data_IF_601290604524
#
_entry.id   IF_601290604524
#
_cell.length_a   1.000
_cell.length_b   1.000
_cell.length_c   1.000
_cell.angle_alpha   90.00
_cell.angle_beta   90.00
_cell.angle_gamma   90.00
#
_symmetry.space_group_name_H-M   'P 1'
#
loop_
_entity.id
_entity.type
_entity.pdbx_description
1 polymer ?
#
# COMPACT_ATOMS: atom_id res chain seq x y z
N UNK A 1 76.65 41.24 15.51
CA UNK A 1 75.76 41.85 16.32
C UNK A 1 74.90 40.59 17.02
N UNK A 2 74.39 40.44 18.20
CA UNK A 2 74.20 39.43 19.17
C UNK A 2 72.36 40.26 18.53
N UNK A 3 71.50 38.55 18.13
CA UNK A 3 70.19 38.76 18.07
C UNK A 3 69.50 38.50 20.40
N UNK A 4 68.92 39.21 20.19
CA UNK A 4 68.55 38.98 21.59
C UNK A 4 67.14 38.63 21.67
N UNK A 5 67.44 37.23 22.34
CA UNK A 5 66.73 36.03 22.19
C UNK A 5 65.51 36.56 23.45
N UNK A 6 64.30 37.19 23.32
CA UNK A 6 63.38 37.41 24.12
C UNK A 6 62.35 36.51 24.36
N UNK A 7 62.08 35.54 25.43
CA UNK A 7 61.69 34.70 26.01
C UNK A 7 60.02 35.05 26.31
N UNK A 8 59.34 34.32 26.08
CA UNK A 8 57.69 34.88 26.53
C UNK A 8 57.40 34.94 27.55
N UNK A 9 56.67 35.29 28.43
CA UNK A 9 56.19 35.81 29.78
C UNK A 9 55.18 35.02 30.01
N UNK A 10 55.00 34.21 31.43
CA UNK A 10 54.30 33.82 32.05
C UNK A 10 52.57 34.16 31.31
N UNK A 11 52.16 35.63 31.59
CA UNK A 11 51.16 36.32 31.35
C UNK A 11 50.92 35.97 29.71
N UNK A 12 51.74 35.96 28.17
CA UNK A 12 51.34 36.13 27.26
C UNK A 12 50.83 34.44 27.11
N UNK A 13 51.48 33.46 27.85
CA UNK A 13 51.29 31.90 27.64
C UNK A 13 49.70 31.78 28.05
N UNK A 14 49.17 32.31 29.51
CA UNK A 14 48.28 32.39 29.80
C UNK A 14 46.79 33.18 29.40
N UNK A 15 47.43 34.10 28.62
CA UNK A 15 46.14 34.38 27.71
C UNK A 15 46.21 33.93 26.55
N UNK A 16 46.81 33.45 25.96
CA UNK A 16 46.63 32.65 24.98
C UNK A 16 46.20 31.08 24.95
N UNK A 17 46.64 31.11 26.18
CA UNK A 17 45.48 29.40 26.55
C UNK A 17 43.99 29.80 26.82
N UNK A 18 43.71 30.95 27.37
CA UNK A 18 42.15 31.26 27.50
C UNK A 18 41.69 31.67 26.66
N UNK A 19 42.86 32.57 25.51
CA UNK A 19 41.84 32.75 23.83
C UNK A 19 41.84 31.26 23.62
N UNK A 20 42.21 31.10 23.70
CA UNK A 20 42.31 28.68 23.14
C UNK A 20 41.18 28.07 23.49
N UNK A 21 41.24 28.85 24.62
CA UNK A 21 40.11 27.83 25.13
C UNK A 21 38.49 28.29 25.33
N UNK A 22 38.52 29.59 24.91
CA UNK A 22 37.24 30.33 24.45
C UNK A 22 36.66 30.11 23.50
N UNK A 23 37.67 29.93 22.22
CA UNK A 23 37.35 29.06 20.62
C UNK A 23 37.39 28.19 21.08
N UNK A 24 37.74 27.49 21.86
CA UNK A 24 37.74 25.66 21.52
C UNK A 24 35.77 25.67 22.20
N UNK A 25 35.92 26.10 23.38
CA UNK A 25 34.23 25.87 23.34
C UNK A 25 33.53 26.39 22.23
N UNK A 26 33.48 27.63 21.69
CA UNK A 26 32.73 27.97 21.24
C UNK A 26 32.65 26.85 19.58
N UNK A 27 33.78 26.90 19.34
CA UNK A 27 33.48 25.84 17.92
C UNK A 27 32.66 24.52 18.57
N UNK A 28 33.14 23.75 19.62
CA UNK A 28 32.36 22.47 20.13
C UNK A 28 31.11 23.06 19.98
N UNK A 29 30.27 23.71 20.64
CA UNK A 29 28.96 24.28 21.02
C UNK A 29 28.41 24.31 19.07
N UNK A 30 28.94 24.91 18.04
CA UNK A 30 28.56 25.34 16.94
C UNK A 30 28.13 23.54 16.76
N UNK A 31 29.33 22.82 16.72
CA UNK A 31 29.35 21.04 16.22
C UNK A 31 28.33 20.72 16.82
N UNK A 32 27.75 20.88 18.08
CA UNK A 32 27.04 19.98 18.48
C UNK A 32 25.91 20.38 18.52
N UNK A 33 25.54 21.62 18.56
CA UNK A 33 24.30 22.18 17.38
C UNK A 33 24.18 21.52 16.08
N UNK A 34 24.77 21.44 15.27
CA UNK A 34 24.61 21.33 13.71
C UNK A 34 24.56 19.53 13.94
N UNK A 35 25.71 18.78 14.70
CA UNK A 35 24.94 17.33 14.86
C UNK A 35 23.61 17.19 15.29
N UNK A 36 23.08 18.00 16.46
CA UNK A 36 22.20 17.72 16.94
C UNK A 36 20.41 18.02 16.38
N UNK A 37 21.29 19.16 15.27
CA UNK A 37 20.26 19.79 14.41
C UNK A 37 19.69 18.68 13.49
N UNK A 38 20.98 17.71 12.69
CA UNK A 38 20.85 16.47 11.43
C UNK A 38 20.00 15.38 12.30
N UNK A 39 20.60 15.22 13.56
CA UNK A 39 19.76 13.55 14.12
C UNK A 39 18.39 13.91 13.84
N UNK A 40 17.60 15.54 14.05
CA UNK A 40 15.99 16.15 14.49
C UNK A 40 15.68 15.76 12.85
N UNK A 41 16.64 16.21 12.00
CA UNK A 41 16.16 16.19 10.36
C UNK A 41 16.05 14.49 9.65
N UNK A 42 17.20 13.95 10.16
CA UNK A 42 17.20 12.39 9.53
C UNK A 42 15.66 11.59 10.20
N UNK A 43 15.77 11.65 11.59
CA UNK A 43 14.45 11.38 12.45
C UNK A 43 13.08 11.55 11.63
N UNK A 44 13.34 12.93 11.37
CA UNK A 44 11.66 13.54 10.66
C UNK A 44 11.73 12.72 8.89
N UNK A 45 12.86 12.94 8.35
CA UNK A 45 12.95 12.54 7.25
C UNK A 45 12.88 10.63 7.25
N UNK A 46 13.26 9.95 8.13
CA UNK A 46 12.68 8.53 8.22
C UNK A 46 10.98 8.24 8.59
N UNK A 47 10.35 9.22 9.05
CA UNK A 47 8.95 9.16 9.11
C UNK A 47 8.37 9.72 8.15
N UNK A 48 8.42 10.34 7.95
CA UNK A 48 8.13 10.84 6.31
C UNK A 48 8.64 9.96 5.09
N UNK A 49 9.32 9.17 5.02
CA UNK A 49 9.61 8.10 4.47
C UNK A 49 8.60 7.21 4.26
N UNK A 50 8.67 6.27 5.68
CA UNK A 50 7.34 5.75 6.42
C UNK A 50 6.29 5.98 5.93
N UNK A 51 5.81 7.13 6.09
CA UNK A 51 4.20 7.76 5.78
C UNK A 51 4.15 7.68 4.27
N UNK A 52 5.15 7.66 3.37
CA UNK A 52 4.95 7.73 1.70
C UNK A 52 4.93 6.85 1.41
N UNK A 53 5.97 5.69 1.97
CA UNK A 53 6.16 4.08 1.92
C UNK A 53 4.12 3.46 1.93
N UNK A 54 3.72 3.50 3.26
CA UNK A 54 2.27 3.15 3.67
C UNK A 54 1.55 4.01 2.40
N UNK A 55 1.44 5.18 2.32
CA UNK A 55 0.58 5.82 1.12
C UNK A 55 0.89 5.02 -0.04
N UNK A 56 1.88 4.82 -0.72
CA UNK A 56 2.14 3.96 -2.10
C UNK A 56 1.87 2.96 -2.00
N UNK A 57 2.02 2.03 -0.82
CA UNK A 57 1.42 0.65 -0.66
C UNK A 57 0.22 0.60 -0.44
N UNK A 58 -0.43 1.57 0.16
CA UNK A 58 -2.33 1.47 0.18
C UNK A 58 -2.80 1.85 -1.51
N UNK A 59 -2.28 3.25 -2.37
CA UNK A 59 -2.92 3.50 -3.43
C UNK A 59 -2.69 2.21 -4.56
N UNK A 60 -1.21 1.48 -3.73
CA UNK A 60 -1.32 0.45 -5.00
C UNK A 60 -2.44 -0.84 -4.80
N UNK A 61 -2.29 -1.62 -3.16
CA UNK A 61 -3.44 -2.19 -3.09
C UNK A 61 -4.72 -2.10 -3.45
N UNK A 62 -5.50 -0.80 -3.54
CA UNK A 62 -6.53 -0.11 -3.86
C UNK A 62 -6.77 -0.47 -5.52
N UNK A 63 -5.60 0.14 -5.88
CA UNK A 63 -5.81 0.03 -7.51
C UNK A 63 -6.02 -0.71 -8.43
N UNK A 64 -5.06 -2.20 -7.64
CA UNK A 64 -4.79 -3.34 -8.23
C UNK A 64 -6.10 -3.73 -7.63
N UNK A 65 -7.20 -3.57 -7.29
CA UNK A 65 -8.03 -4.63 -6.71
C UNK A 65 -9.27 -5.65 -7.83
N UNK A 66 -9.70 -6.41 -7.25
CA UNK A 66 -10.00 -7.52 -8.34
C UNK A 66 -11.08 -7.60 -7.51
N UNK A 67 -12.72 -8.14 -8.42
CA UNK A 67 -13.74 -8.54 -8.15
C UNK A 67 -13.39 -10.35 -7.78
N UNK A 68 -12.45 -10.60 -6.88
CA UNK A 68 -12.45 -12.12 -6.54
C UNK A 68 -12.38 -12.25 -5.30
N UNK A 69 -13.74 -12.87 -5.30
CA UNK A 69 -13.93 -13.04 -3.74
C UNK A 69 -12.70 -14.63 -2.88
N UNK A 70 -12.55 -14.97 -1.94
CA UNK A 70 -11.72 -16.08 -1.36
C UNK A 70 -12.27 -16.54 -0.52
N UNK A 71 -11.93 -17.99 0.13
CA UNK A 71 -12.26 -18.64 1.16
C UNK A 71 -11.79 -18.17 2.50
N UNK A 72 -12.04 -18.43 3.67
CA UNK A 72 -11.23 -18.14 4.85
C UNK A 72 -11.18 -19.47 5.52
N UNK A 73 -10.65 -20.11 6.21
CA UNK A 73 -10.11 -20.84 7.02
C UNK A 73 -11.28 -22.39 6.84
N UNK A 74 -12.62 -21.95 7.37
CA UNK A 74 -13.81 -22.79 7.48
C UNK A 74 -14.50 -23.26 6.24
N UNK A 75 -13.39 -22.51 4.98
CA UNK A 75 -14.34 -22.54 3.87
C UNK A 75 -15.27 -21.37 3.28
N UNK A 76 -15.77 -20.80 3.68
CA UNK A 76 -16.68 -19.86 3.47
C UNK A 76 -16.24 -18.68 3.14
N UNK A 77 -16.92 -17.83 2.37
CA UNK A 77 -17.07 -16.98 1.64
C UNK A 77 -16.76 -16.13 1.93
N UNK A 78 -15.90 -15.29 1.20
CA UNK A 78 -15.17 -14.06 1.93
C UNK A 78 -15.66 -13.01 0.86
N UNK A 79 -15.78 -11.84 0.87
CA UNK A 79 -15.84 -10.79 -0.46
C UNK A 79 -14.53 -10.55 -1.21
N UNK A 80 -14.35 -9.85 -1.81
CA UNK A 80 -13.36 -9.35 -2.68
C UNK A 80 -12.93 -8.21 -2.08
N UNK A 81 -13.66 -7.25 -1.35
CA UNK A 81 -13.68 -6.29 -0.75
C UNK A 81 -14.33 -6.58 0.45
N UNK A 82 -13.87 -6.19 2.14
CA UNK A 82 -14.86 -5.97 3.12
C UNK A 82 -14.07 -4.81 4.24
N UNK A 83 -14.92 -4.32 4.82
CA UNK A 83 -14.61 -3.47 6.35
C UNK A 83 -15.43 -4.10 7.07
N UNK A 84 -15.85 -5.18 7.22
CA UNK A 84 -16.91 -6.00 8.04
C UNK A 84 -15.91 -7.29 9.12
N UNK A 85 -14.83 -7.30 8.82
CA UNK A 85 -14.08 -7.90 10.21
C UNK A 85 -13.38 -7.67 10.35
N UNK A 86 -13.50 -8.06 12.06
CA UNK A 86 -13.35 -7.38 13.43
C UNK A 86 -12.25 -6.72 13.85
N UNK A 87 -11.11 -7.74 13.03
CA UNK A 87 -9.28 -7.78 13.19
C UNK A 87 -9.23 -6.90 12.34
N UNK A 88 -9.66 -6.55 10.66
CA UNK A 88 -9.63 -5.16 10.33
C UNK A 88 -10.08 -4.36 9.53
N UNK A 89 -9.46 -3.28 9.44
CA UNK A 89 -10.23 -2.09 8.62
C UNK A 89 -11.03 -1.93 7.68
N UNK A 90 -9.75 -2.89 7.04
CA UNK A 90 -10.20 -3.03 5.67
C UNK A 90 -9.43 -4.25 5.11
N UNK A 91 -10.06 -5.44 4.31
CA UNK A 91 -9.54 -6.39 3.73
C UNK A 91 -9.88 -6.57 2.08
N UNK A 92 -8.70 -6.75 0.95
CA UNK A 92 -9.44 -6.50 -0.36
C UNK A 92 -8.44 -7.99 -1.05
N UNK A 93 -8.91 -8.75 -2.12
CA UNK A 93 -8.30 -8.75 -3.14
C UNK A 93 -7.74 -7.93 -4.01
N UNK A 94 -6.37 -8.56 -4.75
CA UNK A 94 -5.85 -7.50 -5.53
C UNK A 94 -4.90 -8.39 -6.60
N UNK A 95 -4.79 -8.02 -7.71
CA UNK A 95 -3.83 -8.46 -8.31
C UNK A 95 -2.33 -8.14 -8.30
N UNK A 96 -1.20 -8.24 -9.39
CA UNK A 96 -0.31 -7.70 -9.60
C UNK A 96 1.01 -8.16 -8.48
N UNK A 97 0.75 -8.96 -7.67
CA UNK A 97 1.78 -9.67 -7.19
C UNK A 97 2.81 -10.63 -8.18
N UNK A 98 3.66 -10.15 -8.62
CA UNK A 98 4.48 -10.69 -9.64
C UNK A 98 5.29 -11.93 -8.95
N UNK A 99 5.89 -12.90 -9.79
CA UNK A 99 6.35 -13.64 -9.78
C UNK A 99 7.35 -14.13 -10.72
N UNK A 100 8.67 -13.55 -10.43
CA UNK A 100 9.67 -13.67 -11.15
C UNK A 100 10.47 -14.86 -11.37
N UNK A 101 10.27 -15.88 -10.23
CA UNK A 101 10.44 -17.33 -9.78
C UNK A 101 10.10 -18.54 -10.54
N UNK A 102 8.63 -17.91 -10.89
CA UNK A 102 7.81 -19.02 -11.64
C UNK A 102 6.97 -19.96 -10.70
N UNK A 103 7.39 -20.16 -9.05
CA UNK A 103 6.93 -20.62 -8.00
C UNK A 103 5.02 -20.46 -7.95
N UNK A 104 4.52 -22.28 -8.11
CA UNK A 104 3.40 -22.59 -8.18
C UNK A 104 2.47 -21.76 -7.17
N UNK A 105 2.05 -20.58 -7.43
CA UNK A 105 1.40 -19.05 -7.02
C UNK A 105 0.78 -18.47 -7.59
N UNK A 106 -0.52 -18.36 -7.10
CA UNK A 106 -1.87 -17.31 -7.84
C UNK A 106 -1.04 -15.89 -7.68
N UNK A 107 -1.24 -15.08 -9.02
CA UNK A 107 -0.65 -13.66 -9.17
C UNK A 107 -2.24 -12.66 -7.84
N UNK A 108 -2.75 -13.27 -7.70
CA UNK A 108 -3.86 -12.73 -6.79
C UNK A 108 -3.01 -12.73 -5.35
N UNK A 109 -3.19 -12.09 -4.54
CA UNK A 109 -3.36 -11.90 -3.37
C UNK A 109 -4.15 -11.05 -1.95
N UNK A 110 -4.36 -12.10 -1.15
CA UNK A 110 -5.24 -11.45 -0.02
C UNK A 110 -4.70 -10.40 0.77
N UNK A 111 -4.87 -8.96 1.06
CA UNK A 111 -4.42 -8.55 1.58
C UNK A 111 -5.26 -7.49 2.89
N UNK A 112 -4.70 -7.46 4.41
CA UNK A 112 -5.73 -6.69 5.20
C UNK A 112 -4.74 -5.31 5.83
N UNK A 113 -5.48 -4.28 5.79
CA UNK A 113 -5.15 -3.24 6.80
C UNK A 113 -5.53 -3.48 8.29
N UNK A 114 -4.89 -3.00 9.38
CA UNK A 114 -5.20 -3.52 10.54
C UNK A 114 -4.57 -1.97 11.14
N UNK A 115 -5.55 -1.48 11.71
CA UNK A 115 -5.43 -0.22 12.87
C UNK A 115 -5.29 -0.90 14.32
N UNK A 116 -4.03 -0.84 15.40
CA UNK A 116 -3.96 -0.88 16.62
C UNK A 116 -4.47 0.04 17.61
N UNK A 117 -4.93 0.83 17.28
CA UNK A 117 -5.00 2.56 18.37
C UNK A 117 -3.63 3.14 17.73
N UNK A 118 -2.91 2.74 17.93
CA UNK A 118 -1.57 3.48 17.55
C UNK A 118 -0.46 3.27 16.43
N UNK A 119 -0.69 2.20 15.71
CA UNK A 119 -0.36 1.71 14.55
C UNK A 119 -0.81 1.25 13.08
N UNK A 120 -0.45 1.30 11.75
CA UNK A 120 -0.69 0.65 10.95
C UNK A 120 -0.22 -0.28 10.07
N UNK A 121 -0.49 -1.50 10.59
CA UNK A 121 -0.19 -2.99 9.99
C UNK A 121 -1.11 -2.82 8.78
N UNK A 122 -0.06 -3.76 7.56
CA UNK A 122 -0.41 -4.70 6.35
C UNK A 122 -0.02 -5.85 6.94
N UNK A 123 -1.46 -6.66 6.52
CA UNK A 123 -1.64 -8.22 6.70
C UNK A 123 -1.18 -9.10 4.77
N UNK A 124 -0.82 -9.81 4.94
CA UNK A 124 -0.88 -10.91 3.22
C UNK A 124 -0.77 -12.18 3.79
N UNK A 125 -1.38 -12.73 2.61
CA UNK A 125 -1.52 -14.19 2.48
C UNK A 125 -0.70 -14.65 1.09
N UNK A 126 -0.22 -15.18 0.75
CA UNK A 126 0.80 -16.30 -0.10
C UNK A 126 -0.92 -16.65 -0.57
N UNK A 127 -1.51 -17.05 -0.09
CA UNK A 127 -2.71 -17.98 -1.13
C UNK A 127 -3.69 -17.14 -1.02
N UNK A 128 -4.51 -17.36 -1.75
CA UNK A 128 -6.06 -16.51 -1.91
C UNK A 128 -6.87 -17.36 -1.00
N UNK A 129 -7.30 -18.48 -1.12
CA UNK A 129 -7.64 -19.34 -0.01
C UNK A 129 -7.39 -19.97 0.92
N UNK A 130 -7.58 -19.36 1.92
CA UNK A 130 -6.70 -19.45 3.28
C UNK A 130 -6.77 -21.14 3.59
N UNK A 131 -5.96 -22.00 3.93
CA UNK A 131 -6.10 -23.17 4.30
C UNK A 131 -6.30 -23.08 5.73
N UNK A 132 -5.94 -24.16 6.03
CA UNK A 132 -5.93 -24.64 7.95
C UNK A 132 -4.86 -24.01 8.47
N UNK A 133 -3.78 -23.95 8.18
CA UNK A 133 -2.65 -23.06 8.65
C UNK A 133 -2.42 -21.96 8.04
N UNK A 134 -2.21 -20.87 9.20
CA UNK A 134 -2.19 -19.53 9.16
C UNK A 134 -0.76 -18.82 8.65
N UNK A 135 -0.97 -18.66 7.11
CA UNK A 135 0.13 -18.33 6.18
C UNK A 135 0.34 -17.01 5.94
N UNK A 136 -0.18 -16.21 6.90
CA UNK A 136 -0.02 -14.94 6.97
C UNK A 136 1.03 -14.21 7.02
N UNK A 137 1.85 -13.08 6.55
CA UNK A 137 2.83 -11.87 6.87
C UNK A 137 2.75 -10.83 7.49
N UNK A 138 2.83 -10.33 8.71
CA UNK A 138 2.14 -8.83 8.94
C UNK A 138 3.59 -8.23 9.12
N UNK A 139 3.16 -6.65 8.43
CA UNK A 139 4.30 -5.82 8.37
C UNK A 139 3.62 -4.52 8.85
N UNK A 140 4.64 -4.14 10.13
CA UNK A 140 4.05 -2.59 10.47
C UNK A 140 4.62 -1.63 9.60
N UNK A 141 3.67 -1.06 8.72
CA UNK A 141 3.73 0.06 8.11
C UNK A 141 4.29 1.66 8.73
N UNK A 142 3.27 2.23 9.43
CA UNK A 142 3.33 3.59 10.18
C UNK A 142 3.00 3.27 11.62
N UNK A 143 4.01 3.77 12.25
CA UNK A 143 3.59 4.33 13.98
C UNK A 143 3.06 5.72 14.26
N UNK A 144 2.46 5.86 14.89
CA UNK A 144 1.73 7.11 15.26
C UNK A 144 0.72 8.04 14.90
N UNK A 145 -0.37 6.71 14.76
CA UNK A 145 -1.28 6.62 13.62
C UNK A 145 -2.50 6.69 14.73
N UNK A 146 -3.36 7.84 14.36
CA UNK A 146 -4.38 8.24 15.71
C UNK A 146 -5.76 7.82 15.05
N UNK A 147 -6.06 7.66 14.04
CA UNK A 147 -7.24 7.15 13.28
C UNK A 147 -6.55 6.56 11.98
N UNK A 148 -7.66 5.24 11.36
CA UNK A 148 -8.00 5.12 10.14
C UNK A 148 -9.23 4.68 9.89
N UNK A 149 -9.95 5.36 9.26
CA UNK A 149 -11.47 5.41 8.62
C UNK A 149 -10.92 5.10 7.48
N UNK A 150 -12.36 4.43 6.71
CA UNK A 150 -12.36 3.87 5.25
C UNK A 150 -14.17 4.26 5.10
N UNK A 151 -14.47 5.09 4.00
CA UNK A 151 -15.87 5.06 3.23
C UNK A 151 -16.02 4.58 1.93
N UNK A 152 -17.13 4.26 1.82
CA UNK A 152 -16.95 3.57 0.78
C UNK A 152 -18.44 4.16 -0.53
N UNK A 153 -18.09 4.51 -1.61
CA UNK A 153 -19.10 5.06 -2.67
C UNK A 153 -20.01 3.72 -3.19
N UNK A 154 -21.05 3.94 -2.84
CA UNK A 154 -22.14 3.07 -3.42
C UNK A 154 -22.67 3.23 -4.98
N UNK A 155 -23.37 1.92 -5.55
CA UNK A 155 -23.99 2.98 -7.06
C UNK A 155 -24.75 4.18 -7.03
N UNK A 156 -25.26 4.42 -6.17
CA UNK A 156 -26.49 5.57 -5.78
C UNK A 156 -25.87 6.83 -5.19
N UNK A 157 -23.96 6.82 -5.38
CA UNK A 157 -23.30 7.98 -5.13
C UNK A 157 -23.52 8.27 -3.72
N UNK A 158 -24.27 7.38 -2.81
CA UNK A 158 -24.03 7.69 -1.36
C UNK A 158 -22.75 6.80 -0.25
N UNK A 159 -22.23 7.73 0.11
CA UNK A 159 -20.92 7.37 1.46
C UNK A 159 -21.51 6.17 2.09
N UNK A 160 -20.94 5.10 2.21
CA UNK A 160 -20.89 3.86 3.54
C UNK A 160 -19.91 3.75 4.29
N UNK A 161 -20.20 3.86 5.32
CA UNK A 161 -19.30 3.73 6.23
C UNK A 161 -18.68 1.92 6.19
N UNK A 162 -19.41 1.62 5.67
CA UNK A 162 -19.15 -0.30 5.80
C UNK A 162 -19.47 -0.71 4.65
N UNK A 163 -18.88 -2.06 4.20
CA UNK A 163 -18.25 -2.98 2.98
C UNK A 163 -18.07 -4.22 2.85
N UNK A 164 -19.27 -5.04 2.13
CA UNK A 164 -20.48 -4.76 1.65
C UNK A 164 -21.66 -4.45 2.72
N UNK A 165 -22.93 -3.34 1.78
CA UNK A 165 -23.44 -2.97 2.57
C UNK A 165 -24.76 -3.66 3.76
N UNK A 166 -25.24 -3.89 4.42
CA UNK A 166 -26.28 -4.96 5.24
C UNK A 166 -27.34 -4.91 4.18
N UNK A 167 -27.43 -4.56 2.88
CA UNK A 167 -28.66 -4.76 1.95
C UNK A 167 -27.81 -5.95 1.08
N UNK A 168 -26.87 -5.67 0.82
CA UNK A 168 -26.12 -6.59 -0.07
C UNK A 168 -25.91 -8.09 0.44
N UNK A 169 -25.36 -7.88 1.97
CA UNK A 169 -25.29 -9.23 2.58
C UNK A 169 -26.84 -10.12 2.68
N UNK A 170 -27.89 -9.05 2.95
CA UNK A 170 -29.15 -10.10 3.04
C UNK A 170 -29.80 -10.45 2.24
N UNK A 171 -29.54 -9.31 0.99
CA UNK A 171 -30.25 -10.14 -0.55
C UNK A 171 -29.78 -11.46 -0.67
N UNK A 172 -28.86 -12.37 -0.23
CA UNK A 172 -28.16 -13.42 -0.29
C UNK A 172 -28.86 -14.99 -0.13
N UNK A 173 -29.20 -14.96 -1.41
CA UNK A 173 -30.17 -16.22 -1.70
C UNK A 173 -29.45 -17.98 -1.28
N UNK A 174 -29.76 -18.42 -0.01
CA UNK A 174 -29.56 -20.17 0.04
C UNK A 174 -29.16 -20.64 -1.15
N UNK A 175 -27.52 -21.05 -1.21
CA UNK A 175 -27.19 -21.93 -2.18
C UNK A 175 -26.60 -21.03 -3.86
N UNK A 176 -26.63 -19.85 -3.57
CA UNK A 176 -26.15 -19.11 -4.72
C UNK A 176 -24.85 -18.70 -4.03
N UNK A 177 -23.92 -18.17 -4.72
CA UNK A 177 -22.61 -17.49 -4.61
C UNK A 177 -23.08 -16.15 -4.70
N UNK A 178 -22.60 -15.55 -3.48
CA UNK A 178 -22.58 -13.99 -3.43
C UNK A 178 -22.42 -12.98 -4.29
N UNK A 179 -22.46 -12.54 -5.53
CA UNK A 179 -22.19 -11.66 -6.45
C UNK A 179 -22.16 -10.25 -5.64
N UNK A 180 -21.28 -9.81 -5.16
CA UNK A 180 -21.39 -8.45 -4.18
C UNK A 180 -20.06 -7.58 -5.22
N UNK A 181 -20.43 -6.49 -5.73
CA UNK A 181 -19.84 -5.87 -6.48
C UNK A 181 -19.24 -5.16 -5.62
N UNK A 182 -18.17 -4.33 -6.40
CA UNK A 182 -16.97 -3.44 -5.74
C UNK A 182 -18.01 -1.91 -5.57
N UNK A 183 -17.74 -1.01 -4.67
CA UNK A 183 -18.20 -0.18 -4.58
C UNK A 183 -17.54 0.65 -5.64
N UNK A 184 -18.23 2.27 -5.92
CA UNK A 184 -17.62 2.83 -7.26
C UNK A 184 -16.20 3.32 -6.87
N UNK A 185 -16.08 4.06 -5.42
CA UNK A 185 -15.12 4.55 -5.21
C UNK A 185 -14.86 4.64 -3.45
N UNK A 186 -13.72 4.66 -3.22
CA UNK A 186 -13.49 4.27 -1.65
C UNK A 186 -12.33 5.77 -1.17
N UNK A 187 -13.17 6.10 0.00
CA UNK A 187 -12.05 7.05 0.56
C UNK A 187 -11.50 6.49 1.86
N UNK A 188 -10.28 7.00 2.41
CA UNK A 188 -9.39 6.75 3.63
C UNK A 188 -8.86 7.55 3.96
N UNK A 189 -9.45 8.07 5.23
CA UNK A 189 -8.75 9.35 6.25
C UNK A 189 -7.95 8.28 6.99
N UNK A 190 -6.39 8.37 7.03
CA UNK A 190 -5.70 8.67 8.02
C UNK A 190 -5.18 9.75 8.84
N UNK A 191 -5.35 9.70 9.95
CA UNK A 191 -4.75 10.41 11.14
C UNK A 191 -3.47 10.01 11.83
N UNK A 192 -2.43 10.97 11.66
CA UNK A 192 -1.41 11.33 12.33
C UNK A 192 -1.01 12.38 13.32
N UNK A 193 -0.62 11.44 14.32
CA UNK A 193 -0.22 12.79 15.26
C UNK A 193 0.50 14.04 14.99
N UNK A 194 1.68 13.52 14.01
CA UNK A 194 2.79 14.32 13.12
C UNK A 194 2.35 15.12 12.77
N UNK A 195 1.90 14.54 11.23
CA UNK A 195 1.26 14.51 9.94
C UNK A 195 0.02 15.41 9.95
N UNK A 196 -0.65 14.94 10.55
CA UNK A 196 -2.33 15.34 10.92
C UNK A 196 -3.21 14.83 10.14
N UNK A 197 -3.58 15.16 9.46
CA UNK A 197 -5.70 14.38 8.78
C UNK A 197 -5.09 13.97 7.09
N UNK A 198 -5.15 13.20 6.32
CA UNK A 198 -4.60 12.87 5.20
C UNK A 198 -5.45 11.93 4.71
N UNK A 199 -6.65 12.58 3.88
CA UNK A 199 -7.64 11.70 3.18
C UNK A 199 -7.00 11.66 1.54
N UNK A 200 -7.13 10.34 1.51
CA UNK A 200 -7.17 9.92 0.05
C UNK A 200 -8.51 9.28 -0.73
N UNK A 201 -8.54 9.70 -1.82
CA UNK A 201 -10.03 8.90 -2.46
C UNK A 201 -9.64 7.99 -3.99
N UNK A 202 -9.89 7.20 -4.19
CA UNK A 202 -9.65 6.42 -5.03
C UNK A 202 -10.90 6.17 -5.67
N UNK A 203 -10.92 5.81 -6.91
CA UNK A 203 -12.40 5.85 -8.01
C UNK A 203 -11.75 3.86 -8.35
N UNK A 204 -12.74 3.16 -8.19
CA UNK A 204 -12.39 1.78 -8.66
C UNK A 204 -12.98 1.62 -10.16
N UNK A 205 -11.73 0.58 -10.87
CA UNK A 205 -12.25 0.57 -12.11
C UNK A 205 -13.84 0.29 -12.79
N UNK A 206 -14.41 0.72 -13.14
CA UNK A 206 -15.68 -0.05 -13.74
C UNK A 206 -15.54 -1.53 -14.13
N UNK A 207 -16.00 -2.34 -13.07
CA UNK A 207 -15.96 -4.07 -13.47
C UNK A 207 -17.33 -4.79 -13.89
N UNK A 208 -17.72 -4.18 -15.15
CA UNK A 208 -18.66 -4.84 -15.85
C UNK A 208 -18.26 -6.33 -16.21
N UNK A 209 -19.01 -7.53 -15.60
CA UNK A 209 -18.54 -9.04 -15.91
C UNK A 209 -19.15 -9.08 -17.49
N UNK A 210 -19.82 -8.45 -17.77
CA UNK A 210 -20.52 -8.67 -19.17
C UNK A 210 -19.96 -7.48 -20.38
N UNK A 211 -19.28 -6.97 -20.15
CA UNK A 211 -18.42 -6.23 -20.72
C UNK A 211 -16.75 -7.31 -21.26
N UNK A 212 -16.33 -7.61 -19.81
CA UNK A 212 -15.49 -9.18 -20.25
C UNK A 212 -15.52 -9.83 -21.01
N UNK A 213 -16.90 -10.49 -20.64
CA UNK A 213 -17.72 -11.84 -21.30
C UNK A 213 -17.65 -11.02 -22.86
N UNK A 214 -18.52 -9.99 -23.23
CA UNK A 214 -18.65 -9.43 -24.76
C UNK A 214 -17.41 -9.36 -25.71
N UNK A 215 -16.19 -8.35 -25.20
CA UNK A 215 -14.92 -8.66 -25.65
C UNK A 215 -14.06 -10.29 -25.62
N UNK A 216 -14.39 -11.12 -24.78
CA UNK A 216 -13.55 -12.88 -24.91
C UNK A 216 -14.89 -13.01 -26.07
N UNK A 217 -16.42 -12.80 -26.14
CA UNK A 217 -16.90 -13.38 -27.61
C UNK A 217 -16.37 -13.11 -28.54
N UNK A 218 -16.16 -11.69 -28.67
CA UNK A 218 -15.57 -10.81 -29.87
C UNK A 218 -14.30 -11.13 -30.17
N UNK A 219 -13.55 -11.41 -29.38
CA UNK A 219 -11.94 -12.10 -30.14
C UNK A 219 -12.56 -13.31 -30.22
N UNK A 220 -13.20 -14.56 -29.78
CA UNK A 220 -13.25 -15.56 -30.39
C UNK A 220 -14.03 -16.07 -31.74
N UNK A 221 -14.99 -14.68 -32.05
CA UNK A 221 -15.37 -14.84 -33.09
C UNK A 221 -14.53 -13.86 -34.54
N UNK A 222 -13.90 -13.28 -34.15
CA UNK A 222 -12.83 -12.69 -35.16
C UNK A 222 -11.43 -13.74 -35.09
N UNK A 223 -11.55 -14.91 -34.41
CA UNK A 223 -10.77 -15.78 -34.48
C UNK A 223 -10.99 -16.73 -35.58
N UNK A 224 -12.44 -16.68 -35.20
CA UNK A 224 -13.34 -18.17 -36.10
C UNK A 224 -12.88 -17.51 -37.52
N UNK A 225 -13.48 -16.38 -37.94
CA UNK A 225 -14.00 -15.83 -38.80
C UNK A 225 -12.38 -15.82 -39.94
N UNK A 226 -11.22 -15.31 -39.00
CA UNK A 226 -9.86 -15.52 -39.72
C UNK A 226 -9.43 -16.50 -39.72
N UNK A 227 -10.01 -18.04 -39.17
CA UNK A 227 -9.58 -19.61 -39.64
C UNK A 227 -10.16 -19.54 -40.83
N UNK A 228 -11.92 -18.98 -40.69
CA UNK A 228 -12.19 -19.86 -42.13
C UNK A 228 -11.85 -18.81 -43.88
N UNK A 229 -11.89 -17.89 -43.24
CA UNK A 229 -11.19 -17.23 -44.43
C UNK A 229 -9.11 -17.53 -44.67
N UNK A 230 -8.77 -18.34 -43.73
CA UNK A 230 -7.49 -18.73 -43.99
C UNK A 230 -7.49 -20.32 -44.82
N UNK A 231 -8.67 -21.12 -44.47
CA UNK A 231 -9.71 -22.35 -44.89
C UNK A 231 -9.92 -22.29 -46.51
N UNK A 232 -10.62 -21.39 -46.75
CA UNK A 232 -11.15 -20.56 -47.78
C UNK A 232 -9.96 -20.48 -48.85
N UNK A 233 -8.49 -19.76 -48.50
CA UNK A 233 -7.38 -19.29 -49.37
C UNK A 233 -6.71 -20.13 -49.29
N UNK A 234 -6.42 -21.60 -48.64
CA UNK A 234 -6.28 -22.54 -48.76
C UNK A 234 -6.21 -23.74 -50.09
N UNK A 235 -8.31 -23.18 -49.44
CA UNK A 235 -8.80 -24.26 -50.63
C UNK A 235 -8.25 -23.72 -51.91
N UNK A 236 -8.77 -22.40 -51.96
CA UNK A 236 -8.30 -21.96 -53.63
C UNK A 236 -6.55 -22.15 -54.54
N UNK A 237 -5.51 -22.06 -53.30
CA UNK A 237 -4.66 -21.96 -53.82
C UNK A 237 -4.11 -24.20 -54.08
N UNK A 238 -5.03 -25.04 -53.76
CA UNK A 238 -4.65 -26.41 -53.49
C UNK A 238 -5.73 -26.85 -55.31
N UNK A 239 -6.32 -26.26 -55.66
CA UNK A 239 -7.03 -26.58 -57.23
C UNK A 239 -6.84 -26.36 -58.59
N UNK A 240 -5.44 -26.02 -58.41
CA UNK A 240 -4.44 -25.75 -60.21
C UNK A 240 -4.02 -27.14 -60.39
#
# INVERSE_FOLDING_TARGET
>A
MPVSQRGFTLLEVLVAITITAVIGLGVWQVLSGVIMSRDRVDELAEQFEGLQRTMLLLERDITQIVNRPARDIYGDFQPALTSRETDFSLMLTRQGWRNPLGIRRSRLQRVAWEYTGSELRRRYWPVLDQGQEENSRDVLLLEGVTAFDVRFLNEQNDWAAEWPTENAMTSLSPGKRPDIVLPQGIEITLEHERFGDLVRTFVFPDFDPGDAQRLVNQTNEARRSAAEDADEDAAEQGGE
#
